data_IF_321038497853
#
_entry.id   IF_321038497853
#
_cell.length_a   1.000
_cell.length_b   1.000
_cell.length_c   1.000
_cell.angle_alpha   90.00
_cell.angle_beta   90.00
_cell.angle_gamma   90.00
#
_symmetry.space_group_name_H-M   'P 1'
#
loop_
_entity.id
_entity.type
_entity.pdbx_description
1 polymer ?
#
# COMPACT_ATOMS: atom_id res chain seq x y z
N UNK A 1 32.21 -5.31 -48.55
CA UNK A 1 31.73 -4.28 -49.18
C UNK A 1 31.15 -2.81 -48.18
N UNK A 2 31.83 -1.87 -48.02
CA UNK A 2 32.03 -0.72 -47.65
C UNK A 2 30.29 0.06 -47.77
N UNK A 3 29.14 -0.03 -46.72
CA UNK A 3 28.00 0.42 -47.13
C UNK A 3 27.96 2.42 -47.79
N UNK A 4 27.99 2.55 -48.52
CA UNK A 4 27.32 3.94 -49.03
C UNK A 4 27.04 4.82 -48.11
N UNK A 5 27.01 6.04 -47.73
CA UNK A 5 26.25 6.93 -47.27
C UNK A 5 25.02 7.17 -48.50
N UNK A 6 24.35 6.57 -47.86
CA UNK A 6 22.79 6.85 -48.70
C UNK A 6 22.45 8.12 -49.11
N UNK A 7 22.65 9.04 -48.24
CA UNK A 7 22.31 10.78 -48.08
C UNK A 7 23.33 11.38 -48.98
N UNK A 8 24.19 11.00 -49.31
CA UNK A 8 25.24 11.38 -50.29
C UNK A 8 25.05 11.35 -52.24
N UNK A 9 24.08 10.44 -51.78
CA UNK A 9 23.68 9.77 -53.35
C UNK A 9 22.40 10.19 -53.64
N UNK A 10 21.40 10.99 -52.79
CA UNK A 10 20.28 11.71 -53.18
C UNK A 10 20.40 12.89 -52.56
N UNK A 11 21.62 13.66 -52.56
CA UNK A 11 22.04 14.97 -52.23
C UNK A 11 21.10 15.87 -50.88
N UNK A 12 20.98 14.35 -49.97
CA UNK A 12 20.02 15.03 -48.77
C UNK A 12 21.05 15.83 -47.74
N UNK A 13 20.70 16.65 -47.16
CA UNK A 13 21.46 17.30 -45.97
C UNK A 13 22.36 16.06 -45.14
N UNK A 14 23.20 16.51 -44.74
CA UNK A 14 23.86 15.37 -43.63
C UNK A 14 23.31 15.62 -42.19
N UNK A 15 22.72 14.15 -42.12
CA UNK A 15 22.39 13.89 -40.65
C UNK A 15 22.97 14.32 -39.78
N UNK A 16 22.12 15.31 -38.63
CA UNK A 16 22.36 16.10 -37.60
C UNK A 16 23.49 15.00 -36.65
N UNK A 17 25.26 16.06 -36.88
CA UNK A 17 26.17 14.99 -35.73
C UNK A 17 25.51 14.50 -34.40
N UNK A 18 25.59 13.36 -34.19
CA UNK A 18 25.12 12.84 -33.03
C UNK A 18 26.11 13.97 -31.93
N UNK A 19 25.61 14.37 -30.79
CA UNK A 19 25.99 15.50 -29.40
C UNK A 19 27.70 14.66 -28.99
N UNK A 20 28.33 15.65 -28.94
CA UNK A 20 29.74 15.01 -28.48
C UNK A 20 29.87 14.92 -26.84
N UNK A 21 31.01 13.56 -26.96
CA UNK A 21 30.98 13.17 -25.57
C UNK A 21 31.38 14.35 -24.24
N UNK A 22 31.51 15.40 -25.06
CA UNK A 22 31.12 16.77 -23.69
C UNK A 22 30.00 17.06 -22.47
N UNK A 23 29.15 16.60 -23.50
CA UNK A 23 27.67 16.73 -23.07
C UNK A 23 27.85 16.05 -21.70
N UNK A 24 28.58 14.56 -22.04
CA UNK A 24 28.73 13.27 -20.51
C UNK A 24 28.73 14.00 -19.18
N UNK A 25 29.93 15.07 -19.17
CA UNK A 25 30.26 15.60 -18.03
C UNK A 25 29.18 16.52 -17.42
N UNK A 26 28.81 16.86 -18.31
CA UNK A 26 27.48 17.93 -17.82
C UNK A 26 25.90 17.50 -17.05
N UNK A 27 26.57 15.96 -17.13
CA UNK A 27 24.78 14.92 -16.57
C UNK A 27 24.68 14.99 -15.07
N UNK A 28 26.11 14.69 -14.87
CA UNK A 28 25.65 14.51 -13.39
C UNK A 28 25.72 15.83 -12.26
N UNK A 29 26.30 16.96 -12.89
CA UNK A 29 26.27 17.89 -12.32
C UNK A 29 24.56 18.36 -12.19
N UNK A 30 24.10 18.55 -14.07
CA UNK A 30 22.74 18.88 -14.49
C UNK A 30 21.61 17.98 -13.65
N UNK A 31 21.80 16.66 -13.10
CA UNK A 31 21.06 15.85 -12.40
C UNK A 31 20.96 16.34 -10.17
N UNK A 32 21.94 16.58 -10.40
CA UNK A 32 22.47 17.44 -8.66
C UNK A 32 21.85 18.33 -8.96
N UNK A 33 21.93 19.02 -9.52
CA UNK A 33 20.91 20.32 -9.90
C UNK A 33 18.89 20.10 -9.72
N UNK A 34 18.47 19.18 -10.49
CA UNK A 34 17.51 19.16 -10.72
C UNK A 34 16.90 17.84 -8.92
N UNK A 35 18.02 17.45 -8.25
CA UNK A 35 17.70 16.95 -7.60
C UNK A 35 17.58 17.51 -6.56
N UNK A 36 18.73 18.98 -6.13
CA UNK A 36 18.46 20.11 -5.29
C UNK A 36 16.99 20.91 -5.32
N UNK A 37 16.82 20.73 -6.77
CA UNK A 37 15.07 22.00 -7.01
C UNK A 37 14.34 20.84 -6.29
N UNK A 38 14.33 19.72 -6.93
CA UNK A 38 13.13 19.06 -6.15
C UNK A 38 12.98 18.91 -4.90
N UNK A 39 14.52 19.03 -4.10
CA UNK A 39 14.37 18.74 -2.78
C UNK A 39 13.59 20.04 -2.01
N UNK A 40 14.07 21.28 -2.79
CA UNK A 40 13.18 22.59 -2.53
C UNK A 40 12.41 22.82 -2.29
N UNK A 41 11.77 22.45 -3.53
CA UNK A 41 10.14 22.01 -3.84
C UNK A 41 9.69 21.06 -3.15
N UNK A 42 9.71 19.92 -2.61
CA UNK A 42 9.57 19.50 -1.14
C UNK A 42 9.48 20.51 0.52
N UNK A 43 10.54 20.77 0.71
CA UNK A 43 10.65 21.40 1.94
C UNK A 43 9.64 22.80 1.87
N UNK A 44 9.37 23.58 0.89
CA UNK A 44 8.52 24.69 0.34
C UNK A 44 6.72 24.41 0.37
N UNK A 45 6.61 22.90 -0.01
CA UNK A 45 5.57 22.33 0.50
C UNK A 45 5.12 21.64 1.44
N UNK A 46 5.88 21.02 2.16
CA UNK A 46 5.91 21.24 3.59
C UNK A 46 6.01 21.69 4.42
N UNK A 47 6.57 22.73 4.20
CA UNK A 47 6.46 24.22 5.09
C UNK A 47 5.05 25.09 5.05
N UNK A 48 4.65 24.95 3.93
CA UNK A 48 3.05 25.51 3.04
C UNK A 48 2.08 24.83 4.42
N UNK A 49 2.09 23.43 4.02
CA UNK A 49 1.16 22.14 5.05
C UNK A 49 1.83 22.51 6.34
N UNK A 50 2.94 23.33 7.21
CA UNK A 50 3.13 23.25 8.86
C UNK A 50 2.48 24.56 8.87
N UNK A 51 2.51 25.48 7.89
CA UNK A 51 1.81 26.90 8.26
C UNK A 51 0.23 27.06 7.57
N UNK A 52 -0.16 26.06 7.28
CA UNK A 52 -1.77 26.04 7.14
C UNK A 52 -2.65 26.66 8.33
N UNK A 53 -3.66 27.40 8.54
CA UNK A 53 -4.23 27.81 9.56
C UNK A 53 -5.58 26.78 9.71
N UNK A 54 -5.19 26.31 10.85
CA UNK A 54 -6.58 25.59 11.17
C UNK A 54 -7.99 26.45 10.97
N UNK A 55 -8.99 25.89 10.21
CA UNK A 55 -10.22 26.35 9.89
C UNK A 55 -10.90 26.22 11.35
N UNK A 56 -10.97 25.16 12.04
CA UNK A 56 -11.10 25.01 12.84
C UNK A 56 -11.15 25.52 14.39
N UNK A 57 -11.57 26.94 14.21
CA UNK A 57 -11.40 27.50 15.18
C UNK A 57 -12.72 27.44 16.31
N UNK A 58 -13.16 26.18 16.47
CA UNK A 58 -13.75 26.20 17.23
C UNK A 58 -13.61 25.07 18.87
N UNK A 59 -13.39 25.85 19.49
CA UNK A 59 -13.88 25.58 21.35
C UNK A 59 -12.99 24.27 21.73
N UNK A 60 -11.47 24.46 21.84
CA UNK A 60 -10.55 23.82 22.97
C UNK A 60 -9.82 24.96 23.33
N UNK A 61 -10.55 25.05 24.91
CA UNK A 61 -9.47 26.46 25.77
C UNK A 61 -8.50 26.21 25.74
N UNK A 62 -8.07 27.55 25.84
CA UNK A 62 -6.19 27.53 26.16
C UNK A 62 -5.73 27.15 27.20
N UNK A 63 -5.21 26.32 27.62
CA UNK A 63 -4.36 25.79 28.37
C UNK A 63 -2.94 26.82 28.17
N UNK A 64 -2.34 27.49 28.94
CA UNK A 64 -1.03 27.61 29.09
C UNK A 64 0.20 27.28 28.27
N UNK A 65 1.12 27.98 28.05
CA UNK A 65 1.93 27.46 27.27
C UNK A 65 2.19 27.03 25.65
N UNK A 66 1.13 27.47 25.31
CA UNK A 66 1.44 27.48 23.39
C UNK A 66 2.74 28.67 23.10
N UNK A 67 3.59 28.21 23.65
CA UNK A 67 5.02 28.85 23.15
C UNK A 67 4.84 29.18 21.78
N UNK A 68 4.32 30.44 20.98
CA UNK A 68 4.68 31.26 19.74
C UNK A 68 6.15 30.74 19.38
N UNK A 69 6.05 29.47 18.78
CA UNK A 69 7.32 28.76 17.65
C UNK A 69 7.02 29.29 16.95
N UNK A 70 7.33 31.11 15.91
CA UNK A 70 6.99 31.37 15.14
C UNK A 70 7.69 30.99 14.06
N UNK A 71 6.85 31.51 12.64
CA UNK A 71 7.34 30.93 11.68
C UNK A 71 8.53 30.68 11.51
N UNK A 72 9.66 30.66 12.06
CA UNK A 72 11.12 30.14 11.88
C UNK A 72 11.17 28.84 12.54
N UNK A 73 10.57 28.55 13.71
CA UNK A 73 11.05 27.05 13.73
C UNK A 73 10.22 25.78 12.95
N UNK A 74 9.32 26.36 11.93
CA UNK A 74 9.20 25.54 11.27
C UNK A 74 9.63 25.38 9.91
N UNK A 75 10.17 25.99 9.01
CA UNK A 75 11.36 26.25 8.37
C UNK A 75 12.44 25.31 8.31
N UNK A 76 13.26 24.85 9.54
CA UNK A 76 14.20 24.00 9.84
C UNK A 76 13.47 22.59 10.32
N UNK A 77 12.10 22.54 11.05
CA UNK A 77 11.35 21.43 10.94
C UNK A 77 10.91 20.64 9.45
N UNK A 78 10.61 21.29 8.21
CA UNK A 78 10.25 21.08 7.48
C UNK A 78 11.50 20.14 6.39
N UNK A 79 12.34 21.33 6.42
CA UNK A 79 13.92 20.97 5.89
C UNK A 79 14.38 19.38 6.85
N UNK A 80 14.15 19.42 8.23
CA UNK A 80 14.65 18.28 9.29
C UNK A 80 13.79 16.62 8.16
N UNK A 81 12.46 17.10 8.23
CA UNK A 81 11.44 15.86 7.34
C UNK A 81 12.18 15.62 5.87
N UNK A 82 12.12 16.57 5.45
CA UNK A 82 12.99 16.83 3.94
C UNK A 82 13.96 15.53 3.75
N UNK A 83 15.06 15.47 4.55
CA UNK A 83 16.17 15.30 4.87
C UNK A 83 16.15 13.57 5.07
N UNK A 84 14.95 13.29 5.88
CA UNK A 84 14.55 11.78 7.11
C UNK A 84 13.90 11.41 5.57
N UNK A 85 12.89 12.03 4.84
CA UNK A 85 12.26 11.44 3.71
C UNK A 85 13.24 11.11 2.17
N UNK A 86 14.23 12.15 2.44
CA UNK A 86 15.02 11.89 1.04
C UNK A 86 16.23 10.35 1.73
N UNK A 87 16.35 10.57 2.81
CA UNK A 87 17.65 9.64 3.27
C UNK A 87 17.00 8.27 3.04
N UNK A 88 15.56 8.11 3.52
CA UNK A 88 14.82 6.41 3.45
C UNK A 88 14.57 5.76 1.93
N UNK A 89 14.69 6.93 1.16
CA UNK A 89 14.24 6.78 -0.20
C UNK A 89 15.40 6.79 -1.04
N UNK A 90 16.34 7.34 -0.68
CA UNK A 90 18.18 7.19 -1.29
C UNK A 90 18.89 5.54 -0.46
N UNK A 91 18.48 5.66 0.76
CA UNK A 91 18.77 3.90 1.26
C UNK A 91 18.60 2.95 0.41
N UNK A 92 16.66 2.78 0.31
CA UNK A 92 16.26 2.29 -0.36
C UNK A 92 16.79 2.21 -2.00
N UNK A 93 17.16 3.19 -2.65
CA UNK A 93 17.76 3.18 -3.55
C UNK A 93 19.12 2.25 -4.33
N UNK A 94 19.92 2.85 -2.82
CA UNK A 94 21.29 1.99 -2.72
C UNK A 94 21.13 -0.14 -2.94
N UNK A 95 20.00 -0.09 -2.17
CA UNK A 95 19.56 -1.48 -2.43
C UNK A 95 19.12 -2.18 -3.38
N UNK A 96 18.19 -1.34 -4.26
CA UNK A 96 17.59 -1.85 -5.50
C UNK A 96 18.21 -1.51 -7.07
N UNK A 97 19.16 -1.04 -7.27
CA UNK A 97 20.09 -0.52 -8.27
C UNK A 97 19.08 -0.28 -9.40
N UNK A 98 17.89 0.46 -9.21
CA UNK A 98 16.86 0.97 -10.66
C UNK A 98 16.55 2.14 -10.11
N UNK A 99 17.05 3.08 -10.83
CA UNK A 99 17.32 4.78 -10.63
C UNK A 99 15.95 5.89 -11.02
N UNK A 100 14.91 5.30 -11.86
CA UNK A 100 14.06 6.15 -12.35
C UNK A 100 12.36 5.98 -11.45
N UNK A 101 12.69 5.09 -10.89
CA UNK A 101 11.41 4.52 -9.88
C UNK A 101 11.32 5.43 -8.56
N UNK A 102 12.67 4.93 -7.95
CA UNK A 102 12.75 6.14 -6.74
C UNK A 102 11.82 7.28 -6.43
N UNK A 103 12.38 8.33 -7.74
CA UNK A 103 12.51 9.50 -7.93
C UNK A 103 10.79 10.08 -7.26
N UNK A 104 9.76 9.17 -8.22
CA UNK A 104 8.34 9.24 -8.22
C UNK A 104 7.89 8.05 -6.87
N UNK A 105 8.66 7.59 -6.14
CA UNK A 105 7.88 7.06 -5.13
C UNK A 105 8.69 9.15 -3.97
N UNK A 106 9.47 9.09 -4.04
CA UNK A 106 9.92 10.08 -3.31
C UNK A 106 9.26 11.35 -3.04
N UNK A 107 9.11 11.84 -4.40
CA UNK A 107 7.44 12.61 -4.53
C UNK A 107 6.06 11.97 -4.47
N UNK A 108 5.76 10.68 -4.22
CA UNK A 108 4.43 10.16 -3.86
C UNK A 108 4.21 10.62 -2.38
N UNK A 109 5.54 9.87 -1.47
CA UNK A 109 5.72 10.25 -0.43
C UNK A 109 5.59 11.25 0.01
N UNK A 110 6.35 12.42 -0.57
CA UNK A 110 5.97 14.01 -0.21
C UNK A 110 4.65 14.62 -0.18
N UNK A 111 4.17 13.77 -1.31
CA UNK A 111 2.84 14.41 -1.45
C UNK A 111 2.00 14.04 -0.18
N UNK A 112 1.65 12.72 0.08
CA UNK A 112 1.00 11.74 0.41
C UNK A 112 1.35 12.55 2.30
N UNK A 113 2.54 12.81 2.40
CA UNK A 113 2.89 13.32 3.77
C UNK A 113 2.13 14.90 4.41
N UNK A 114 2.51 15.82 2.96
CA UNK A 114 1.94 16.89 3.02
C UNK A 114 -0.15 16.67 2.76
N UNK A 115 -0.58 16.26 1.69
CA UNK A 115 -1.84 15.66 1.84
C UNK A 115 -2.38 15.58 3.73
N UNK A 116 -1.51 14.25 4.24
CA UNK A 116 -2.03 13.75 5.95
C UNK A 116 -1.99 15.29 6.50
N UNK A 117 -0.54 15.99 6.81
CA UNK A 117 -0.30 17.06 7.50
C UNK A 117 -1.52 18.61 7.56
N UNK A 118 -1.82 18.40 6.01
CA UNK A 118 -3.12 19.33 5.79
C UNK A 118 -4.40 19.08 6.18
N UNK A 119 -4.93 17.84 6.25
CA UNK A 119 -5.67 16.74 6.84
C UNK A 119 -5.96 16.78 7.99
N UNK A 120 -5.09 16.65 9.05
CA UNK A 120 -4.91 15.88 10.16
C UNK A 120 -4.14 17.61 11.00
N UNK A 121 -4.86 18.27 11.59
CA UNK A 121 -4.85 19.63 12.17
C UNK A 121 -3.86 18.94 13.68
N UNK A 122 -4.29 17.98 14.14
CA UNK A 122 -3.62 16.77 15.15
C UNK A 122 -2.42 16.96 15.31
N UNK A 123 -2.14 16.04 14.50
CA UNK A 123 -0.98 15.54 13.98
C UNK A 123 -0.02 16.52 13.57
N UNK A 124 -0.30 17.56 12.95
CA UNK A 124 0.15 19.02 12.78
C UNK A 124 0.77 19.32 13.78
N UNK A 125 -0.29 19.23 15.15
CA UNK A 125 0.26 20.16 16.35
C UNK A 125 1.09 18.78 16.85
N UNK A 126 0.99 17.84 17.00
CA UNK A 126 2.27 17.27 17.43
C UNK A 126 3.20 17.20 17.17
N UNK A 127 3.44 17.47 15.59
CA UNK A 127 4.67 17.46 15.27
C UNK A 127 5.47 18.73 15.35
N UNK A 128 4.82 20.38 15.39
CA UNK A 128 4.91 21.39 15.97
C UNK A 128 5.22 21.25 17.22
N UNK A 129 4.59 20.53 18.08
CA UNK A 129 5.02 20.62 19.54
C UNK A 129 6.11 19.71 19.54
N UNK A 130 7.09 19.06 18.44
CA UNK A 130 8.28 18.06 18.46
C UNK A 130 7.77 16.46 19.28
N UNK A 131 6.37 16.22 19.69
CA UNK A 131 5.88 14.90 20.26
C UNK A 131 6.47 14.04 18.98
N UNK A 132 5.92 14.15 17.83
CA UNK A 132 6.13 13.40 16.65
C UNK A 132 7.42 14.07 15.51
N UNK A 133 8.46 12.76 16.22
CA UNK A 133 9.71 13.01 15.53
C UNK A 133 9.94 13.14 14.21
N UNK A 134 10.49 13.68 13.15
CA UNK A 134 10.66 13.63 11.69
C UNK A 134 10.93 11.78 11.32
N UNK A 135 12.01 11.31 11.85
CA UNK A 135 12.26 9.90 11.41
C UNK A 135 10.46 9.05 11.51
N UNK A 136 10.12 8.97 13.04
CA UNK A 136 8.95 8.70 13.00
C UNK A 136 7.71 8.90 12.25
N UNK A 137 7.83 10.01 12.32
CA UNK A 137 6.55 10.32 10.77
C UNK A 137 6.75 10.13 9.90
N UNK A 138 7.97 9.87 9.16
CA UNK A 138 8.26 9.69 7.85
C UNK A 138 8.14 7.74 7.85
N UNK A 139 7.97 7.35 8.77
CA UNK A 139 8.07 5.85 9.10
C UNK A 139 6.45 5.63 9.52
N UNK A 140 5.58 6.47 9.36
CA UNK A 140 4.35 6.17 9.76
C UNK A 140 3.71 5.91 8.71
N UNK A 141 2.74 4.28 8.78
CA UNK A 141 1.73 4.22 7.83
C UNK A 141 1.04 5.04 7.38
N UNK A 142 0.32 5.08 6.19
CA UNK A 142 -1.07 5.65 5.60
C UNK A 142 -2.28 5.91 6.58
N UNK A 143 -2.81 4.65 7.03
CA UNK A 143 -3.59 4.71 8.31
C UNK A 143 -3.21 5.71 9.47
N UNK A 144 -1.86 5.71 10.09
CA UNK A 144 -1.71 6.25 10.94
C UNK A 144 -1.42 8.32 11.37
N UNK A 145 -1.63 8.30 9.66
CA UNK A 145 -1.40 9.91 9.15
C UNK A 145 -2.89 10.02 9.29
N UNK A 146 -3.76 9.34 9.05
CA UNK A 146 -5.06 9.69 8.88
C UNK A 146 -5.56 10.37 9.75
N UNK A 147 -6.88 11.07 10.18
CA UNK A 147 -7.44 11.73 11.22
C UNK A 147 -8.21 10.44 12.46
N UNK A 148 -8.36 10.92 13.37
CA UNK A 148 -8.53 10.00 14.46
C UNK A 148 -10.06 9.16 14.13
N UNK A 149 -11.02 10.15 13.69
CA UNK A 149 -12.09 9.10 13.16
C UNK A 149 -11.67 8.38 11.80
N UNK A 150 -11.27 8.73 11.00
CA UNK A 150 -10.67 7.62 10.27
C UNK A 150 -9.87 6.34 10.61
N UNK A 151 -9.07 6.72 11.45
CA UNK A 151 -8.46 5.53 12.20
C UNK A 151 -9.29 4.65 12.76
N UNK A 152 -10.15 4.92 13.24
CA UNK A 152 -11.48 4.23 14.25
C UNK A 152 -12.21 3.51 12.91
N UNK A 153 -12.82 4.06 11.81
CA UNK A 153 -13.26 3.73 10.85
C UNK A 153 -12.47 2.66 10.14
N UNK A 154 -10.67 2.21 10.29
CA UNK A 154 -10.40 1.75 9.62
C UNK A 154 -10.23 0.47 10.23
N UNK A 155 -9.80 0.91 11.65
CA UNK A 155 -10.15 -0.06 12.96
C UNK A 155 -11.08 -1.42 12.55
N UNK A 156 -12.42 -0.59 12.70
CA UNK A 156 -13.76 -0.85 12.70
C UNK A 156 -14.05 -1.99 11.26
N UNK A 157 -13.26 -1.72 9.95
CA UNK A 157 -13.36 -2.44 9.20
C UNK A 157 -12.46 -3.32 8.88
N UNK A 158 -10.82 -2.86 9.61
CA UNK A 158 -10.38 -4.09 9.63
C UNK A 158 -10.74 -5.37 10.93
N UNK A 159 -11.92 -5.03 11.84
CA UNK A 159 -11.96 -6.04 12.64
C UNK A 159 -13.00 -6.63 12.07
N UNK A 160 -14.38 -5.92 11.46
CA UNK A 160 -14.85 -6.67 10.41
C UNK A 160 -14.63 -7.39 9.18
N UNK A 161 -13.56 -7.42 8.44
CA UNK A 161 -12.75 -7.82 7.70
C UNK A 161 -11.85 -9.39 8.26
N UNK A 162 -12.03 -9.22 9.59
CA UNK A 162 -10.42 -10.55 9.91
C UNK A 162 -11.83 -10.93 10.81
N UNK A 163 -13.05 -10.87 10.57
CA UNK A 163 -13.96 -11.46 11.57
C UNK A 163 -14.82 -12.35 10.18
N UNK A 164 -15.03 -11.21 9.43
CA UNK A 164 -15.17 -12.13 7.65
C UNK A 164 -14.37 -13.68 7.77
N UNK A 165 -13.42 -13.21 7.98
CA UNK A 165 -11.84 -14.50 7.22
C UNK A 165 -12.14 -15.72 8.48
N UNK A 166 -12.21 -15.00 9.63
CA UNK A 166 -12.19 -16.18 10.79
C UNK A 166 -13.27 -17.17 10.83
N UNK A 167 -14.88 -16.65 10.36
CA UNK A 167 -15.67 -17.10 10.37
C UNK A 167 -15.79 -17.87 9.49
N UNK A 168 -14.91 -17.94 8.02
CA UNK A 168 -15.06 -18.59 6.92
C UNK A 168 -14.29 -19.92 7.34
N UNK A 169 -13.45 -19.43 8.23
CA UNK A 169 -11.98 -20.60 8.53
C UNK A 169 -12.30 -21.57 9.31
N UNK A 170 -13.83 -21.34 10.10
CA UNK A 170 -13.90 -22.14 11.25
C UNK A 170 -15.24 -22.93 11.28
N UNK A 171 -15.90 -22.57 9.80
CA UNK A 171 -16.97 -23.59 9.45
C UNK A 171 -17.12 -22.85 8.62
N UNK A 172 -16.74 -23.04 6.82
CA UNK A 172 -17.37 -22.81 5.20
C UNK A 172 -19.03 -22.50 5.72
N UNK A 173 -19.10 -21.08 5.69
CA UNK A 173 -20.86 -21.03 5.53
C UNK A 173 -21.67 -22.11 4.22
N UNK A 174 -20.91 -22.92 4.00
CA UNK A 174 -21.54 -23.97 3.61
C UNK A 174 -21.65 -25.28 4.05
N UNK A 175 -21.40 -25.19 5.14
CA UNK A 175 -21.38 -26.92 5.93
C UNK A 175 -22.97 -26.78 6.58
N UNK A 176 -23.21 -27.52 6.60
CA UNK A 176 -24.54 -28.03 7.20
C UNK A 176 -24.29 -29.19 8.01
N UNK A 177 -25.26 -28.51 9.69
CA UNK A 177 -24.71 -29.48 10.88
C UNK A 177 -25.54 -30.30 11.09
N UNK A 178 -25.69 -31.62 10.68
CA UNK A 178 -26.06 -32.86 10.86
C UNK A 178 -26.08 -34.10 11.77
N UNK A 179 -26.45 -34.82 12.45
CA UNK A 179 -26.51 -36.44 13.07
C UNK A 179 -27.10 -37.46 12.28
N UNK A 180 -27.02 -37.37 11.08
CA UNK A 180 -27.44 -38.60 10.25
C UNK A 180 -25.89 -39.21 9.74
N UNK A 181 -24.82 -38.86 10.45
CA UNK A 181 -23.60 -39.47 10.25
C UNK A 181 -22.63 -39.85 11.41
N UNK A 182 -22.60 -41.13 11.37
CA UNK A 182 -21.62 -41.64 12.59
C UNK A 182 -20.29 -41.64 12.48
N UNK A 183 -19.62 -40.98 13.60
CA UNK A 183 -17.71 -41.06 12.93
C UNK A 183 -17.34 -42.55 13.52
N UNK A 184 -16.53 -43.14 11.95
CA UNK A 184 -15.85 -44.30 12.87
C UNK A 184 -15.08 -44.22 13.63
N UNK A 185 -14.35 -42.90 13.93
CA UNK A 185 -13.14 -43.27 14.42
C UNK A 185 -13.46 -42.53 16.11
N UNK A 186 -14.90 -42.19 16.21
CA UNK A 186 -14.66 -41.40 17.45
C UNK A 186 -16.02 -41.75 18.58
N UNK A 187 -17.11 -42.46 17.25
CA UNK A 187 -18.57 -42.76 17.40
C UNK A 187 -19.32 -41.81 17.62
N UNK A 188 -18.91 -40.55 17.89
CA UNK A 188 -19.75 -39.25 17.58
C UNK A 188 -21.05 -39.09 16.66
N UNK A 189 -21.71 -38.48 16.77
CA UNK A 189 -22.84 -38.39 15.79
C UNK A 189 -22.82 -36.67 15.18
N UNK A 190 -22.33 -35.59 16.18
CA UNK A 190 -21.74 -34.45 15.78
C UNK A 190 -21.04 -34.30 14.61
N UNK A 191 -21.82 -33.97 13.25
CA UNK A 191 -20.72 -33.91 11.90
C UNK A 191 -21.33 -32.84 11.31
N UNK A 192 -20.58 -32.45 10.41
CA UNK A 192 -20.80 -30.90 9.62
C UNK A 192 -20.68 -31.42 8.13
N UNK A 193 -21.67 -31.80 7.06
CA UNK A 193 -21.29 -31.92 5.74
C UNK A 193 -21.60 -31.42 4.96
N UNK A 194 -20.67 -30.75 3.89
CA UNK A 194 -20.63 -29.99 2.52
C UNK A 194 -20.75 -30.83 1.12
N UNK A 195 -21.75 -30.34 0.43
CA UNK A 195 -21.88 -31.22 -1.04
C UNK A 195 -21.16 -30.68 -1.57
N UNK A 196 -19.63 -31.61 -1.95
CA UNK A 196 -18.81 -31.37 -3.10
C UNK A 196 -19.46 -31.41 -4.02
N UNK A 197 -20.48 -31.47 -5.15
CA UNK A 197 -20.83 -31.60 -6.62
C UNK A 197 -20.29 -29.88 -6.90
N UNK A 198 -19.30 -29.58 -6.65
CA UNK A 198 -18.42 -28.49 -7.82
C UNK A 198 -17.20 -28.77 -7.12
N UNK A 199 -16.44 -29.85 -7.22
CA UNK A 199 -15.09 -29.91 -7.91
C UNK A 199 -14.62 -29.97 -9.05
N UNK A 200 -15.72 -30.08 -10.36
CA UNK A 200 -15.15 -30.12 -11.73
C UNK A 200 -15.96 -29.75 -12.71
N UNK A 201 -16.01 -28.03 -12.61
CA UNK A 201 -16.64 -26.80 -13.56
C UNK A 201 -15.62 -26.76 -14.43
N UNK A 202 -14.73 -27.59 -14.60
CA UNK A 202 -13.32 -26.89 -15.65
C UNK A 202 -13.52 -28.14 -16.80
N UNK A 203 -14.22 -29.10 -17.00
CA UNK A 203 -13.98 -29.56 -18.37
C UNK A 203 -15.71 -30.39 -18.83
N UNK A 204 -16.65 -30.75 -17.71
CA UNK A 204 -17.43 -31.81 -17.77
C UNK A 204 -18.79 -30.83 -18.39
N UNK A 205 -19.10 -29.54 -18.47
CA UNK A 205 -20.25 -28.69 -18.73
C UNK A 205 -19.91 -28.67 -20.09
N UNK A 206 -19.33 -29.14 -21.03
CA UNK A 206 -19.46 -28.96 -22.60
C UNK A 206 -19.80 -30.24 -23.14
N UNK A 207 -19.54 -31.44 -22.97
CA UNK A 207 -20.07 -32.39 -23.55
C UNK A 207 -20.93 -33.14 -22.70
N UNK A 208 -21.97 -33.23 -22.74
CA UNK A 208 -22.79 -33.78 -21.83
C UNK A 208 -22.84 -35.58 -21.47
N UNK A 209 -22.48 -36.12 -20.50
CA UNK A 209 -22.64 -36.97 -20.24
C UNK A 209 -24.06 -37.06 -19.15
N UNK A 210 -24.54 -37.79 -19.62
CA UNK A 210 -25.88 -37.71 -19.14
C UNK A 210 -26.60 -39.04 -17.88
N UNK A 211 -25.32 -39.65 -17.87
CA UNK A 211 -25.29 -40.95 -16.53
C UNK A 211 -23.95 -40.46 -15.62
N UNK A 212 -23.85 -39.57 -14.43
CA UNK A 212 -22.86 -39.75 -13.35
C UNK A 212 -23.37 -39.75 -11.88
N UNK A 213 -23.45 -40.44 -11.17
CA UNK A 213 -23.92 -40.65 -10.01
C UNK A 213 -23.94 -39.64 -8.87
N UNK A 214 -25.04 -39.19 -8.09
CA UNK A 214 -24.99 -38.72 -6.80
C UNK A 214 -24.09 -37.36 -6.31
N UNK A 215 -24.69 -36.65 -5.93
CA UNK A 215 -23.97 -35.39 -5.05
C UNK A 215 -23.44 -35.91 -3.86
N UNK A 216 -22.19 -36.12 -3.95
CA UNK A 216 -21.21 -36.45 -3.19
C UNK A 216 -21.09 -35.86 -1.90
N UNK A 217 -20.72 -35.86 -1.05
CA UNK A 217 -20.67 -35.21 0.47
C UNK A 217 -20.03 -35.38 1.33
N UNK A 218 -18.79 -34.53 1.84
CA UNK A 218 -17.55 -34.45 2.70
C UNK A 218 -18.51 -34.27 3.70
N UNK A 219 -18.22 -34.87 4.92
CA UNK A 219 -18.46 -35.26 6.00
C UNK A 219 -17.27 -34.68 6.79
N UNK A 220 -17.68 -33.92 8.09
CA UNK A 220 -16.72 -33.81 8.47
C UNK A 220 -17.16 -33.66 10.19
N UNK A 221 -16.36 -34.76 11.21
CA UNK A 221 -16.98 -34.89 12.82
C UNK A 221 -16.34 -33.98 13.46
N UNK A 222 -17.41 -33.28 14.17
CA UNK A 222 -17.03 -32.33 14.84
C UNK A 222 -16.41 -31.95 16.17
N UNK A 223 -16.30 -33.59 16.86
CA UNK A 223 -16.00 -33.74 18.05
C UNK A 223 -14.50 -34.31 17.59
N UNK A 224 -14.12 -34.73 16.32
CA UNK A 224 -12.48 -35.41 16.50
C UNK A 224 -11.75 -35.02 15.26
N UNK A 225 -12.28 -34.45 14.39
CA UNK A 225 -11.87 -33.69 13.42
C UNK A 225 -11.84 -34.73 12.31
N UNK A 226 -12.24 -35.74 12.54
CA UNK A 226 -12.28 -37.13 10.70
C UNK A 226 -13.27 -36.44 9.68
N UNK A 227 -12.40 -36.95 8.49
CA UNK A 227 -13.14 -36.44 7.59
C UNK A 227 -13.10 -36.92 6.49
N UNK A 228 -14.62 -37.81 5.72
CA UNK A 228 -14.67 -38.68 4.94
C UNK A 228 -15.84 -38.45 4.07
N UNK A 229 -15.38 -38.88 2.91
CA UNK A 229 -16.80 -39.06 1.40
C UNK A 229 -17.78 -39.80 1.47
N UNK A 230 -19.02 -39.06 1.42
CA UNK A 230 -19.96 -40.31 1.38
C UNK A 230 -21.05 -39.91 0.10
N UNK A 231 -21.50 -41.02 -1.02
CA UNK A 231 -22.49 -40.60 -1.79
C UNK A 231 -23.58 -40.52 -1.14
N UNK A 232 -24.29 -40.37 -1.45
CA UNK A 232 -26.14 -40.27 -0.86
C UNK A 232 -26.92 -41.48 -2.28
N UNK A 233 -26.58 -42.72 -1.51
CA UNK A 233 -27.96 -43.35 -2.48
C UNK A 233 -28.83 -43.09 -2.53
#
# INVERSE_FOLDING_TARGET
>A
MKRKDIWKELNLPPPPKKPSKTAASARPARQEAAQQELRSSCVRTLFSALSTPSPDGGQQQPSVDEADLGDAAVEPLAQAIERELFFRHHHQRQQQQQQSVTDQEYKAAARTLVASLKRNADLRRRVLSGQVRPDELVGMGVRQLATPQQQEEYARLQERETRRVTLAGHGSAASISTSDYVCGRCGGRSCDYLDSGRRDIGKCETWGSKDGPGSSRLVTCLGCGHRWETDDV
#
